data_IF_506821674788
#
_entry.id   IF_506821674788
#
_cell.length_a   1.000
_cell.length_b   1.000
_cell.length_c   1.000
_cell.angle_alpha   90.00
_cell.angle_beta   90.00
_cell.angle_gamma   90.00
#
_symmetry.space_group_name_H-M   'P 1'
#
loop_
_entity.id
_entity.type
_entity.pdbx_description
1 polymer ?
#
# COMPACT_ATOMS: atom_id res chain seq x y z
N UNK A 1 -4.78 34.64 2.76
CA UNK A 1 -3.64 33.87 2.68
C UNK A 1 -4.21 32.67 3.46
N UNK A 2 -4.85 32.02 2.82
CA UNK A 2 -5.48 30.73 4.00
C UNK A 2 -5.55 29.76 2.89
N UNK A 3 -5.04 28.99 1.40
CA UNK A 3 -4.87 28.11 0.69
C UNK A 3 -3.92 27.09 0.99
N UNK A 4 -2.76 27.33 1.30
CA UNK A 4 -1.75 26.14 1.75
C UNK A 4 -1.85 25.36 2.97
N UNK A 5 -2.29 25.65 4.28
CA UNK A 5 -2.22 25.02 5.27
C UNK A 5 -3.21 23.54 4.97
N UNK A 6 -4.11 24.48 4.70
CA UNK A 6 -5.18 22.98 3.99
C UNK A 6 -4.83 22.10 2.88
N UNK A 7 -3.83 23.18 2.22
CA UNK A 7 -3.05 21.98 1.27
C UNK A 7 -2.10 20.73 1.95
N UNK A 8 -1.16 21.60 2.60
CA UNK A 8 -0.81 20.54 3.49
C UNK A 8 -1.23 19.27 3.98
N UNK A 9 -2.04 19.82 4.75
CA UNK A 9 -2.93 18.74 5.81
C UNK A 9 -3.52 17.85 4.97
N UNK A 10 -3.99 18.27 4.00
CA UNK A 10 -4.73 16.97 2.84
C UNK A 10 -4.06 16.19 2.46
N UNK A 11 -2.62 16.66 2.10
CA UNK A 11 -1.26 15.94 1.50
C UNK A 11 -1.20 14.64 2.29
N UNK A 12 -1.07 15.33 3.76
CA UNK A 12 -0.83 14.30 4.26
C UNK A 12 -1.73 13.69 4.84
N UNK A 13 -2.92 14.00 5.32
CA UNK A 13 -4.53 12.96 5.09
C UNK A 13 -4.63 12.34 4.15
N UNK A 14 -4.23 12.34 3.28
CA UNK A 14 -3.98 11.13 1.54
C UNK A 14 -3.28 10.64 2.15
N UNK A 15 -1.78 11.08 2.35
CA UNK A 15 -0.47 9.99 2.43
C UNK A 15 -1.19 8.76 3.37
N UNK A 16 -1.94 9.12 4.73
CA UNK A 16 -2.20 8.67 6.03
C UNK A 16 -3.32 7.26 5.60
N UNK A 17 -4.26 7.83 4.43
CA UNK A 17 -5.27 6.88 4.23
C UNK A 17 -4.65 5.81 3.18
N UNK A 18 -3.67 5.80 2.31
CA UNK A 18 -2.81 5.36 1.86
C UNK A 18 -2.18 3.99 2.72
N UNK A 19 -1.67 4.66 3.34
CA UNK A 19 -0.85 3.44 3.95
C UNK A 19 -1.90 2.98 5.29
N UNK A 20 -2.92 3.20 5.38
CA UNK A 20 -4.35 2.44 6.01
C UNK A 20 -4.89 1.15 5.38
N UNK A 21 -5.11 1.96 4.01
CA UNK A 21 -4.98 1.13 2.69
C UNK A 21 -4.40 -0.52 2.68
N UNK A 22 -3.21 0.50 2.41
CA UNK A 22 -2.07 -0.56 2.09
C UNK A 22 -1.86 -1.43 3.37
N UNK A 23 -2.38 -1.61 4.15
CA UNK A 23 -1.81 -2.32 5.48
C UNK A 23 -3.33 -3.31 5.60
N UNK A 24 -4.60 -2.85 5.35
CA UNK A 24 -5.90 -3.99 4.79
C UNK A 24 -5.22 -4.48 3.92
N UNK A 25 -5.11 -4.29 2.68
CA UNK A 25 -4.80 -5.28 1.76
C UNK A 25 -3.60 -6.23 1.59
N UNK A 26 -2.27 -5.79 2.73
CA UNK A 26 -1.55 -6.93 3.20
C UNK A 26 -2.10 -7.72 4.18
N UNK A 27 -3.15 -7.23 4.60
CA UNK A 27 -3.75 -8.38 6.05
C UNK A 27 -4.49 -8.95 5.31
N UNK A 28 -5.50 -8.51 4.18
CA UNK A 28 -6.27 -9.22 3.50
C UNK A 28 -5.70 -10.57 2.48
N UNK A 29 -4.41 -10.66 2.35
CA UNK A 29 -3.36 -11.14 1.56
C UNK A 29 -3.03 -12.36 2.21
N UNK A 30 -2.84 -11.99 3.55
CA UNK A 30 -1.58 -12.98 4.46
C UNK A 30 -3.16 -14.06 4.63
N UNK A 31 -4.39 -13.34 5.13
CA UNK A 31 -5.62 -14.29 5.32
C UNK A 31 -5.80 -15.41 3.66
N UNK A 32 -5.81 -14.81 2.93
CA UNK A 32 -6.46 -15.69 1.88
C UNK A 32 -5.00 -16.61 1.51
N UNK A 33 -3.66 -16.19 1.94
CA UNK A 33 -3.08 -17.31 1.66
C UNK A 33 -3.04 -18.13 2.89
N UNK A 34 -3.65 -18.66 4.75
CA UNK A 34 -3.61 -19.49 5.31
C UNK A 34 -4.97 -19.97 4.63
N UNK A 35 -5.88 -19.88 3.60
CA UNK A 35 -7.02 -20.78 3.21
C UNK A 35 -6.58 -21.33 2.16
N UNK A 36 -5.64 -21.19 1.55
CA UNK A 36 -4.64 -21.52 0.43
C UNK A 36 -4.14 -22.74 0.83
N UNK A 37 -2.95 -22.58 2.21
CA UNK A 37 -2.42 -23.42 2.68
C UNK A 37 -3.18 -24.49 3.06
N UNK A 38 -4.30 -23.81 3.69
CA UNK A 38 -5.16 -25.34 4.62
C UNK A 38 -5.42 -25.73 3.43
N UNK A 39 -6.04 -25.42 2.23
CA UNK A 39 -6.59 -26.31 1.32
C UNK A 39 -5.34 -27.42 0.86
N UNK A 40 -4.81 -26.53 0.32
CA UNK A 40 -3.00 -27.75 0.12
C UNK A 40 -3.05 -29.06 0.58
N UNK A 41 -2.75 -28.49 2.31
CA UNK A 41 -2.44 -29.50 3.30
C UNK A 41 -3.67 -30.92 3.62
N UNK A 42 -4.40 -30.20 3.68
CA UNK A 42 -5.86 -30.85 3.67
C UNK A 42 -6.50 -31.55 2.84
N UNK A 43 -5.81 -31.68 1.39
CA UNK A 43 -5.71 -33.03 0.36
C UNK A 43 -6.08 -32.81 -0.70
N UNK A 44 -5.87 -31.41 -1.04
CA UNK A 44 -6.56 -31.11 -2.45
C UNK A 44 -5.22 -31.51 -3.15
N UNK A 45 -4.56 -32.52 -3.25
CA UNK A 45 -3.05 -33.06 -4.02
C UNK A 45 -3.84 -33.82 -4.99
N UNK A 46 -4.59 -33.39 -6.10
CA UNK A 46 -4.45 -34.18 -6.89
C UNK A 46 -3.73 -33.52 -7.92
N UNK A 47 -1.86 -33.82 -8.04
CA UNK A 47 -0.90 -33.43 -8.64
C UNK A 47 -0.45 -32.41 -9.54
N UNK A 48 -1.67 -32.10 -10.17
CA UNK A 48 -1.64 -31.04 -11.29
C UNK A 48 -2.30 -29.39 -11.04
N UNK A 49 -3.82 -29.81 -10.09
CA UNK A 49 -4.36 -28.76 -10.06
C UNK A 49 -3.60 -27.87 -8.83
N UNK A 50 -3.06 -28.63 -7.82
CA UNK A 50 -2.64 -27.74 -6.92
C UNK A 50 -1.21 -26.94 -6.92
N UNK A 51 -0.76 -27.78 -7.73
CA UNK A 51 0.61 -26.85 -8.64
C UNK A 51 -0.13 -25.71 -8.90
N UNK A 52 -0.92 -25.84 -10.06
CA UNK A 52 -1.24 -24.64 -10.84
C UNK A 52 -2.05 -23.88 -9.93
N UNK A 53 -2.44 -23.62 -8.87
CA UNK A 53 -3.22 -22.88 -7.74
C UNK A 53 -2.59 -22.22 -6.86
N UNK A 54 -1.37 -22.79 -6.38
CA UNK A 54 -0.01 -22.14 -5.80
C UNK A 54 0.91 -21.69 -6.47
N UNK A 55 1.18 -22.03 -7.54
CA UNK A 55 1.48 -20.94 -8.76
C UNK A 55 1.15 -19.69 -8.73
N UNK A 56 -0.53 -19.65 -8.77
CA UNK A 56 -1.14 -18.58 -9.48
C UNK A 56 -1.33 -17.78 -8.22
N UNK A 57 -1.47 -18.40 -7.18
CA UNK A 57 -1.48 -17.29 -5.75
C UNK A 57 -0.28 -16.90 -5.59
N UNK A 58 0.85 -17.33 -5.83
CA UNK A 58 2.24 -16.52 -5.76
C UNK A 58 2.41 -15.69 -6.54
N UNK A 59 1.96 -15.39 -7.67
CA UNK A 59 2.01 -14.70 -8.42
C UNK A 59 1.21 -13.53 -7.78
N UNK A 60 -0.18 -13.76 -7.62
CA UNK A 60 -1.49 -13.13 -7.03
C UNK A 60 -0.57 -12.15 -5.64
N UNK A 61 0.21 -12.68 -4.99
CA UNK A 61 0.52 -12.45 -3.89
C UNK A 61 1.77 -11.34 -3.94
N UNK A 62 2.36 -11.72 -5.45
CA UNK A 62 3.56 -10.92 -5.53
C UNK A 62 2.97 -10.31 -5.91
N UNK A 63 1.92 -10.07 -7.01
CA UNK A 63 1.48 -8.46 -7.86
C UNK A 63 1.17 -7.71 -6.87
N UNK A 64 0.49 -8.15 -6.00
CA UNK A 64 0.13 -7.47 -4.74
C UNK A 64 0.74 -7.19 -3.72
N UNK A 65 2.04 -7.73 -3.28
CA UNK A 65 2.77 -6.85 -2.72
C UNK A 65 3.43 -5.58 -3.47
N UNK A 66 3.82 -6.09 -5.02
CA UNK A 66 4.59 -4.67 -5.44
C UNK A 66 3.35 -3.97 -6.19
N UNK A 67 2.45 -4.25 -5.76
CA UNK A 67 1.02 -2.77 -5.81
C UNK A 67 0.99 -1.97 -4.82
N UNK A 68 1.47 -2.66 -2.97
CA UNK A 68 1.56 -1.96 -1.81
C UNK A 68 2.33 -1.11 -1.57
N UNK A 69 3.85 -1.93 -2.64
CA UNK A 69 4.90 -1.16 -2.25
C UNK A 69 4.02 0.43 -3.36
N UNK A 70 3.87 0.23 -4.32
CA UNK A 70 3.66 1.18 -5.10
C UNK A 70 2.74 2.52 -4.21
N UNK A 71 1.37 2.07 -3.73
CA UNK A 71 0.84 3.00 -2.77
C UNK A 71 1.74 3.32 -1.44
N UNK A 72 2.87 3.06 -0.90
CA UNK A 72 4.00 3.59 0.22
C UNK A 72 4.58 4.58 -0.48
N UNK A 73 5.28 4.38 -2.28
CA UNK A 73 5.82 5.01 -2.40
C UNK A 73 4.76 6.74 -2.92
N UNK A 74 3.94 6.50 -3.09
CA UNK A 74 2.96 7.70 -3.42
C UNK A 74 2.52 8.67 -1.88
N UNK A 75 2.42 7.61 -1.13
CA UNK A 75 2.07 8.63 0.56
C UNK A 75 3.55 9.22 1.31
N UNK A 76 4.52 8.09 0.64
CA UNK A 76 5.96 9.11 0.55
C UNK A 76 5.96 10.38 -0.22
N UNK A 77 5.71 10.08 -1.30
CA UNK A 77 5.93 11.67 -2.56
C UNK A 77 4.81 12.49 -2.01
N UNK A 78 3.64 12.65 -1.57
CA UNK A 78 2.58 13.39 -0.97
C UNK A 78 3.39 13.72 0.49
N UNK A 79 3.80 13.12 1.65
CA UNK A 79 4.64 13.32 2.84
C UNK A 79 5.80 14.38 1.99
N UNK A 80 6.81 14.46 1.09
CA UNK A 80 8.00 14.58 0.44
C UNK A 80 7.30 16.28 -0.15
N UNK A 81 6.46 16.30 -0.62
CA UNK A 81 5.65 17.72 -1.35
C UNK A 81 5.00 18.49 -0.53
N UNK A 82 4.22 17.76 0.64
CA UNK A 82 4.14 18.95 1.31
C UNK A 82 5.09 19.78 2.45
N UNK A 83 6.03 18.93 2.75
CA UNK A 83 7.06 19.29 3.45
C UNK A 83 7.86 20.45 2.60
N UNK A 84 7.82 20.15 1.40
CA UNK A 84 8.63 20.74 0.50
C UNK A 84 7.82 22.42 0.20
N UNK A 85 6.87 22.15 -0.09
CA UNK A 85 5.95 23.36 0.42
C UNK A 85 5.80 24.67 1.26
N UNK A 86 5.68 23.34 2.72
CA UNK A 86 5.73 24.59 3.97
C UNK A 86 7.51 25.04 4.03
N UNK A 87 7.99 24.28 3.69
CA UNK A 87 9.47 24.96 3.58
C UNK A 87 9.78 26.27 2.88
N UNK A 88 8.82 26.38 1.45
CA UNK A 88 9.00 27.31 0.64
C UNK A 88 8.07 28.67 1.34
N UNK A 89 6.93 28.18 1.90
CA UNK A 89 6.43 29.54 2.60
C UNK A 89 7.03 29.89 3.66
N UNK A 90 7.73 29.07 4.66
CA UNK A 90 8.35 29.87 5.66
C UNK A 90 9.49 30.72 5.21
N UNK A 91 9.96 30.75 4.40
CA UNK A 91 11.44 31.20 3.58
C UNK A 91 10.06 32.21 2.98
N UNK A 92 9.48 32.29 2.41
CA UNK A 92 8.48 33.58 1.72
C UNK A 92 8.16 34.07 3.01
N UNK A 93 7.49 33.79 3.92
CA UNK A 93 6.93 34.58 4.89
C UNK A 93 8.46 35.53 5.37
N UNK A 94 9.49 35.06 5.94
CA UNK A 94 10.57 35.32 7.00
C UNK A 94 11.40 36.46 5.81
N UNK A 95 11.11 36.61 4.50
CA UNK A 95 12.11 37.72 3.76
C UNK A 95 11.00 39.11 3.50
#
# INVERSE_FOLDING_TARGET
MTDFGATYDEMESCADKLDDGKDSIDSALEECQGYVDELVEDGFKTEKASGKFKDGYDELTTGLKDASEGVNDMAQALRDMAQSIRDLDDQLAGG
#
